data_IF_241411034795
#
_entry.id   IF_241411034795
#
_cell.length_a   1.000
_cell.length_b   1.000
_cell.length_c   1.000
_cell.angle_alpha   90.00
_cell.angle_beta   90.00
_cell.angle_gamma   90.00
#
_symmetry.space_group_name_H-M   'P 1'
#
loop_
_entity.id
_entity.type
_entity.pdbx_description
1 polymer ?
#
# COMPACT_ATOMS: atom_id res chain seq x y z
N UNK A 1 -4.81 -20.29 13.85
CA UNK A 1 -3.26 -18.96 13.43
C UNK A 1 -4.34 -18.24 12.77
N UNK A 2 -3.35 -16.44 13.39
CA UNK A 2 -4.49 -15.57 12.32
C UNK A 2 -4.08 -15.61 10.88
N UNK A 3 -4.68 -15.24 9.53
CA UNK A 3 -4.70 -14.35 8.45
C UNK A 3 -4.61 -13.33 8.31
N UNK A 4 -3.65 -12.85 7.69
CA UNK A 4 -3.45 -11.56 7.70
C UNK A 4 -3.71 -11.49 6.10
N UNK A 5 -4.69 -10.13 5.57
CA UNK A 5 -4.47 -9.89 4.02
C UNK A 5 -3.68 -8.76 3.61
N UNK A 6 -2.32 -10.10 2.57
CA UNK A 6 -1.03 -9.33 2.74
C UNK A 6 -0.68 -8.70 0.88
N UNK A 7 -0.02 -8.05 0.98
CA UNK A 7 0.17 -7.50 -0.15
C UNK A 7 1.87 -6.78 -0.34
N UNK A 8 2.01 -6.62 -1.38
CA UNK A 8 4.18 -6.61 -1.56
C UNK A 8 3.31 -4.94 -2.21
N UNK A 9 4.03 -3.83 -2.00
CA UNK A 9 3.80 -2.79 -2.45
C UNK A 9 5.28 -1.66 -2.61
N UNK A 10 5.06 -1.01 -3.28
CA UNK A 10 5.97 0.10 -3.76
C UNK A 10 5.53 1.61 -2.82
N UNK A 11 6.74 2.28 -1.80
CA UNK A 11 6.16 3.53 -1.12
C UNK A 11 6.47 4.58 -2.28
N UNK A 12 5.40 5.34 -2.07
CA UNK A 12 5.07 6.33 -2.90
C UNK A 12 6.54 7.96 -2.67
N UNK A 13 7.49 8.30 -3.30
CA UNK A 13 7.78 9.58 -2.62
C UNK A 13 7.20 10.45 -2.31
N UNK A 14 7.88 10.91 -1.28
CA UNK A 14 7.07 12.67 -0.38
C UNK A 14 6.40 13.26 -1.24
N UNK A 15 7.69 13.86 -2.54
CA UNK A 15 6.80 15.26 -3.48
C UNK A 15 5.54 14.14 -4.41
N UNK A 16 5.76 13.23 -4.59
CA UNK A 16 4.53 12.64 -5.70
C UNK A 16 3.14 12.13 -4.37
N UNK A 17 3.73 12.17 -3.35
CA UNK A 17 2.53 12.01 -2.22
C UNK A 17 1.67 13.28 -1.87
N UNK A 18 2.75 14.44 -1.61
CA UNK A 18 2.07 15.80 -1.25
C UNK A 18 1.50 16.59 -2.52
N UNK A 19 1.61 15.91 -3.70
CA UNK A 19 0.79 16.44 -5.24
C UNK A 19 -0.22 15.96 -4.73
N UNK A 20 -0.36 14.15 -4.87
CA UNK A 20 -1.56 13.62 -4.65
C UNK A 20 -2.49 14.29 -3.46
N UNK A 21 -2.33 14.17 -2.17
CA UNK A 21 -2.77 14.61 -1.58
C UNK A 21 -3.58 16.04 -1.97
N UNK A 22 -3.09 17.17 -2.35
CA UNK A 22 -3.18 18.26 -3.10
C UNK A 22 -4.47 18.23 -3.95
N UNK A 23 -4.44 17.09 -4.56
CA UNK A 23 -5.28 16.59 -6.09
C UNK A 23 -6.69 16.20 -4.83
N UNK A 24 -6.47 15.22 -3.90
CA UNK A 24 -7.43 14.89 -3.36
C UNK A 24 -8.31 15.87 -2.80
N UNK A 25 -7.78 16.17 -1.89
CA UNK A 25 -8.38 17.92 -1.26
C UNK A 25 -9.28 18.45 -2.03
N UNK A 26 -8.83 19.03 -3.35
CA UNK A 26 -9.80 19.49 -4.41
C UNK A 26 -10.39 18.80 -4.81
N UNK A 27 -10.65 17.49 -5.30
CA UNK A 27 -11.63 16.46 -5.68
C UNK A 27 -12.81 16.09 -4.73
N UNK A 28 -11.99 16.06 -3.38
CA UNK A 28 -12.98 15.69 -2.22
C UNK A 28 -14.24 16.83 -1.26
N UNK A 29 -13.24 18.12 -2.23
CA UNK A 29 -14.75 19.12 -1.69
C UNK A 29 -15.75 18.98 -2.69
N UNK A 30 -15.74 18.71 -4.13
CA UNK A 30 -16.81 18.31 -4.88
C UNK A 30 -17.46 17.30 -4.74
N UNK A 31 -17.74 16.24 -4.01
CA UNK A 31 -18.79 15.00 -4.04
C UNK A 31 -17.77 14.25 -2.42
N UNK A 32 -18.80 13.89 -2.07
CA UNK A 32 -19.18 12.96 -0.50
C UNK A 32 -19.86 11.40 -0.80
N UNK A 33 -19.10 11.21 -2.17
CA UNK A 33 -19.73 9.98 -2.96
C UNK A 33 -18.46 9.42 -3.21
N UNK A 34 -17.70 9.68 -2.40
CA UNK A 34 -15.86 9.36 -2.85
C UNK A 34 -15.33 8.71 -1.65
N UNK A 35 -15.09 7.41 -1.11
CA UNK A 35 -14.44 6.76 0.39
C UNK A 35 -12.55 7.30 -0.15
N UNK A 36 -12.24 8.52 0.28
CA UNK A 36 -10.66 8.80 -0.27
C UNK A 36 -9.76 7.71 0.55
N UNK A 37 -8.56 7.79 0.24
CA UNK A 37 -7.74 6.86 1.00
C UNK A 37 -6.84 7.74 2.17
N UNK A 38 -6.23 7.26 3.52
CA UNK A 38 -5.62 8.11 3.85
C UNK A 38 -3.85 8.98 2.89
N UNK A 39 -3.19 9.46 3.61
CA UNK A 39 -2.36 9.76 2.65
C UNK A 39 -1.47 8.81 2.97
N UNK A 40 -0.93 8.44 4.84
CA UNK A 40 -0.27 7.43 4.77
C UNK A 40 -0.21 6.17 4.14
N UNK A 41 -1.53 5.51 3.86
CA UNK A 41 -1.54 4.65 3.04
C UNK A 41 -1.47 4.56 1.40
N UNK A 42 -1.26 5.57 0.72
CA UNK A 42 -1.12 6.09 -0.01
C UNK A 42 0.77 4.93 -0.67
N UNK A 43 0.45 4.17 -1.44
CA UNK A 43 1.33 3.25 -2.28
C UNK A 43 0.88 2.83 -3.64
N UNK A 44 2.27 2.15 -4.27
CA UNK A 44 1.86 1.69 -5.23
C UNK A 44 1.72 -0.31 -5.28
N UNK A 45 0.53 -0.70 -5.22
CA UNK A 45 0.40 -2.34 -4.96
C UNK A 45 0.94 -3.00 -6.25
N UNK A 46 2.12 -3.82 -5.64
CA UNK A 46 2.97 -5.10 -7.36
C UNK A 46 2.22 -5.91 -6.91
N UNK A 47 1.66 -6.36 -6.10
CA UNK A 47 1.22 -7.80 -5.79
C UNK A 47 0.72 -8.10 -4.49
N UNK A 48 -0.64 -8.34 -4.94
CA UNK A 48 -1.60 -9.17 -3.90
C UNK A 48 -1.30 -10.97 -3.67
N UNK A 49 -0.90 -11.26 -2.02
CA UNK A 49 -0.74 -12.62 -2.11
C UNK A 49 -2.03 -12.73 -1.10
N UNK A 50 -3.03 -12.11 -0.76
CA UNK A 50 -4.19 -13.01 -0.50
C UNK A 50 -4.22 -12.95 1.27
N UNK A 51 -4.80 -13.48 1.77
CA UNK A 51 -4.35 -14.44 3.20
C UNK A 51 -3.65 -15.44 3.46
N UNK A 52 -2.64 -14.75 4.13
CA UNK A 52 -1.44 -15.37 4.64
C UNK A 52 -1.48 -15.34 5.99
N UNK A 53 -1.02 -16.75 6.53
CA UNK A 53 -0.96 -17.45 7.62
C UNK A 53 0.51 -16.07 8.35
N UNK A 54 -0.31 -15.89 9.81
CA UNK A 54 0.70 -15.45 10.47
C UNK A 54 2.11 -15.63 10.89
N UNK A 55 2.31 -16.75 10.81
CA UNK A 55 3.64 -17.36 11.03
C UNK A 55 4.26 -17.39 9.36
N UNK A 56 4.10 -17.36 8.82
CA UNK A 56 4.39 -16.91 6.92
C UNK A 56 5.02 -15.92 6.70
N UNK A 57 4.32 -14.77 7.52
CA UNK A 57 4.54 -13.49 7.17
C UNK A 57 6.82 -13.10 7.11
N UNK A 58 7.00 -13.76 7.89
CA UNK A 58 8.70 -13.75 7.83
C UNK A 58 9.15 -14.40 6.42
N UNK A 59 8.58 -15.15 5.94
CA UNK A 59 9.45 -15.77 4.85
C UNK A 59 8.41 -14.86 3.61
N UNK A 60 7.47 -14.24 3.82
CA UNK A 60 7.32 -13.24 2.32
C UNK A 60 7.88 -12.17 3.08
N UNK A 61 8.42 -11.82 3.48
CA UNK A 61 9.58 -10.71 4.31
C UNK A 61 10.75 -11.18 3.56
N UNK A 62 11.15 -12.29 3.97
CA UNK A 62 12.70 -12.59 3.44
C UNK A 62 12.53 -12.92 1.59
N UNK A 63 11.47 -13.67 1.17
CA UNK A 63 11.49 -13.99 -0.58
C UNK A 63 11.47 -12.08 -1.06
N UNK A 64 10.74 -11.55 -0.59
CA UNK A 64 10.72 -9.75 -1.02
C UNK A 64 11.77 -9.67 -0.80
N UNK A 65 12.52 -9.65 0.03
CA UNK A 65 14.09 -9.07 -0.03
C UNK A 65 14.78 -9.91 -0.73
N UNK A 66 15.13 -11.13 -0.87
CA UNK A 66 15.62 -11.70 -2.00
C UNK A 66 15.38 -11.71 -3.69
N UNK A 67 14.48 -11.59 -3.67
CA UNK A 67 13.95 -10.83 -5.28
C UNK A 67 14.35 -9.21 -5.46
N UNK A 68 14.48 -8.90 -4.80
CA UNK A 68 15.08 -6.73 -5.15
C UNK A 68 16.37 -7.00 -4.90
N UNK A 69 17.26 -8.36 -4.12
CA UNK A 69 18.70 -8.01 -4.22
C UNK A 69 19.00 -7.87 -5.56
N UNK A 70 20.02 -7.05 -5.93
CA UNK A 70 20.77 -6.76 -7.49
C UNK A 70 22.09 -8.16 -7.68
#
# INVERSE_FOLDING_TARGET
MARIRTFVAIAIPNDVRDRTVRLIDKLSATTDSVRWVDPENLHVTVKFLGDVDDTEIYQVCRSVADATAQ
#
